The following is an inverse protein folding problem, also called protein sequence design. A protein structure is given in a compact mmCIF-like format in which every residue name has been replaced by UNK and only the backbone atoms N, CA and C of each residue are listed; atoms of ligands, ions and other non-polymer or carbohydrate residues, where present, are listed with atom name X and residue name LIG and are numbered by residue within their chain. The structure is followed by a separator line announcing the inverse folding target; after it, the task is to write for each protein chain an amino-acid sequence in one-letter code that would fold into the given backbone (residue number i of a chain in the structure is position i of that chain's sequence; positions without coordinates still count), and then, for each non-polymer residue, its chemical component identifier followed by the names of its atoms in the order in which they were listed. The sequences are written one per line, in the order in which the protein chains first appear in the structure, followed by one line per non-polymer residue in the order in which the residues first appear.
data_IF_470623883990
#
_entry.id   IF_470623883990
#
_cell.length_a   1.000
_cell.length_b   1.000
_cell.length_c   1.000
_cell.angle_alpha   90.00
_cell.angle_beta   90.00
_cell.angle_gamma   90.00
#
_symmetry.space_group_name_H-M   'P 1'
#
loop_
_entity.id
_entity.type
_entity.pdbx_description
1 polymer ?
#
# COMPACT_ATOMS: atom_id res chain seq x y z
N UNK A 1 -9.91 10.64 -7.36
CA UNK A 1 -8.83 9.73 -6.27
C UNK A 1 -7.89 8.71 -6.44
N UNK A 2 -6.84 8.56 -5.53
CA UNK A 2 -5.23 8.03 -5.89
C UNK A 2 -5.51 7.06 -5.79
N UNK A 3 -4.92 5.77 -6.53
CA UNK A 3 -5.03 4.56 -6.92
C UNK A 3 -4.35 3.74 -5.38
N UNK A 4 -4.75 2.77 -4.65
CA UNK A 4 -3.46 2.30 -3.69
C UNK A 4 -3.42 0.91 -4.10
N UNK A 5 -1.85 0.67 -3.99
CA UNK A 5 -1.32 -0.89 -4.49
C UNK A 5 -0.58 -1.22 -3.63
N UNK A 6 -0.99 -2.26 -3.67
CA UNK A 6 0.04 -3.25 -2.51
C UNK A 6 0.48 -4.14 -2.64
N UNK A 7 2.31 -4.53 -2.24
CA UNK A 7 2.62 -6.11 -2.68
C UNK A 7 3.33 -6.29 -1.44
N UNK A 8 2.26 -7.97 -2.18
CA UNK A 8 2.23 -8.65 -1.26
C UNK A 8 3.30 -10.08 -0.97
N UNK A 9 3.18 -11.12 0.02
CA UNK A 9 2.93 -12.19 -0.50
C UNK A 9 2.38 -13.61 0.21
N UNK A 10 1.98 -14.56 -0.26
CA UNK A 10 1.19 -15.41 0.31
C UNK A 10 0.76 -15.80 2.05
N UNK A 11 1.95 -15.53 2.15
CA UNK A 11 1.64 -16.36 3.53
C UNK A 11 2.91 -14.70 4.89
N UNK A 12 1.74 -13.87 4.75
CA UNK A 12 2.45 -12.74 5.45
C UNK A 12 1.54 -11.82 6.58
N UNK A 13 1.51 -12.26 7.86
CA UNK A 13 0.96 -11.69 8.85
C UNK A 13 0.57 -10.41 8.90
N UNK A 14 1.31 -9.33 8.19
CA UNK A 14 1.19 -8.02 7.68
C UNK A 14 0.75 -7.83 6.75
N UNK A 15 0.83 -8.42 5.43
CA UNK A 15 -0.02 -8.21 4.34
C UNK A 15 -1.21 -8.56 4.47
N UNK A 16 -2.39 -9.24 5.64
CA UNK A 16 -2.90 -10.13 5.51
C UNK A 16 -3.77 -8.67 6.53
N UNK A 17 -2.99 -8.10 7.60
CA UNK A 17 -3.02 -7.20 8.32
C UNK A 17 -3.51 -5.79 7.46
N UNK A 18 -2.92 -5.19 6.58
CA UNK A 18 -2.92 -4.26 6.08
C UNK A 18 -4.19 -4.62 5.09
N UNK A 19 -4.07 -5.70 4.42
CA UNK A 19 -5.65 -5.86 3.41
C UNK A 19 -7.27 -5.94 4.36
N UNK A 20 -7.00 -6.40 5.39
CA UNK A 20 -7.63 -6.30 6.14
C UNK A 20 -7.74 -5.14 6.70
N UNK A 21 -7.53 -4.03 6.73
CA UNK A 21 -7.85 -2.46 7.22
C UNK A 21 -8.13 -1.58 6.37
N UNK A 22 -7.70 -2.03 4.84
CA UNK A 22 -8.05 -1.45 3.32
C UNK A 22 -9.37 -2.13 3.41
N UNK A 23 -9.81 -2.93 3.37
CA UNK A 23 -11.12 -3.54 3.59
C UNK A 23 -11.97 -2.80 4.50
N UNK A 24 -11.66 -3.08 5.40
CA UNK A 24 -12.57 -2.21 6.95
C UNK A 24 -13.03 -1.33 6.75
N UNK A 25 -12.71 -0.41 5.71
CA UNK A 25 -12.92 0.98 5.19
C UNK A 25 -13.52 0.98 3.84
N UNK A 26 -13.56 -0.29 3.13
CA UNK A 26 -14.36 -0.13 1.96
C UNK A 26 -13.14 0.50 1.13
N UNK A 27 -12.19 0.63 0.86
CA UNK A 27 -11.10 0.63 0.29
C UNK A 27 -10.34 0.32 -0.79
N UNK A 28 -10.58 0.33 -1.75
CA UNK A 28 -10.13 -0.50 -3.38
C UNK A 28 -9.14 -0.54 -3.37
N UNK A 29 -7.99 -1.78 -4.04
CA UNK A 29 -6.67 -1.78 -4.05
C UNK A 29 -6.50 -2.48 -5.13
N UNK A 30 -5.34 -2.33 -5.58
CA UNK A 30 -4.79 -3.10 -6.53
C UNK A 30 -3.57 -3.97 -5.49
N UNK A 31 -3.48 -5.22 -5.50
CA UNK A 31 -2.76 -6.24 -5.07
C UNK A 31 -1.57 -6.76 -5.90
N UNK A 32 -0.77 -6.53 -5.95
CA UNK A 32 0.73 -7.33 -6.78
C UNK A 32 1.22 -8.72 -5.74
N UNK A 33 1.14 -10.39 -6.03
CA UNK A 33 2.04 -10.77 -5.28
C UNK A 33 3.77 -11.02 -6.15
N UNK A 34 4.25 -10.73 -5.34
CA UNK A 34 5.74 -10.33 -5.73
C UNK A 34 6.04 -11.93 -5.53
N UNK A 35 5.46 -12.94 -4.38
CA UNK A 35 6.39 -13.96 -4.32
C UNK A 35 6.40 -14.76 -5.72
N UNK A 36 5.72 -14.49 -6.69
CA UNK A 36 5.20 -15.03 -7.82
C UNK A 36 5.71 -14.22 -9.11
N UNK A 37 5.66 -13.34 -9.19
CA UNK A 37 5.67 -12.05 -10.00
C UNK A 37 6.96 -11.35 -9.41
N UNK A 38 8.20 -11.75 -10.35
CA UNK A 38 9.85 -11.19 -10.14
C UNK A 38 9.34 -9.59 -10.48
N UNK A 39 8.77 -9.34 -11.65
CA UNK A 39 9.00 -8.06 -12.62
C UNK A 39 8.45 -7.07 -11.43
N UNK A 40 7.21 -7.48 -10.52
CA UNK A 40 6.54 -6.23 -9.31
C UNK A 40 7.27 -6.53 -8.30
N UNK A 41 8.19 -7.71 -8.05
CA UNK A 41 8.89 -7.80 -6.94
C UNK A 41 10.55 -6.54 -7.15
N UNK A 42 10.90 -6.57 -8.29
CA UNK A 42 11.61 -5.32 -9.28
C UNK A 42 11.02 -3.87 -8.75
N UNK A 43 9.91 -3.53 -9.42
CA UNK A 43 9.31 -2.70 -9.27
C UNK A 43 9.12 -2.45 -7.55
N UNK A 44 8.50 -2.80 -7.00
CA UNK A 44 8.52 -3.06 -5.06
C UNK A 44 9.68 -2.06 -4.98
N UNK A 45 10.74 -2.97 -5.09
CA UNK A 45 12.34 -2.49 -4.39
C UNK A 45 12.48 -1.21 -4.77
N UNK A 46 12.37 -1.50 -6.34
CA UNK A 46 12.77 0.29 -6.94
C UNK A 46 11.98 1.52 -6.49
N UNK A 47 10.82 1.33 -6.25
CA UNK A 47 9.76 2.30 -5.65
C UNK A 47 9.99 2.64 -4.32
N UNK A 48 9.84 1.84 -3.62
CA UNK A 48 10.26 1.63 -2.12
C UNK A 48 11.87 1.51 -1.66
N UNK A 49 12.32 1.07 -2.00
CA UNK A 49 14.19 1.61 -1.66
C UNK A 49 14.02 -0.11 -0.45
N UNK A 50 12.71 -0.59 0.14
CA UNK A 50 12.48 -1.80 0.69
C UNK A 50 12.35 -3.07 -0.30
N UNK A 51 12.53 -4.19 0.99
CA UNK A 51 12.56 -5.78 0.18
C UNK A 51 11.91 -6.45 0.50
N UNK A 52 11.37 -5.73 1.89
CA UNK A 52 9.75 -6.07 3.10
C UNK A 52 8.53 -6.37 2.28
N UNK A 53 7.40 -7.27 2.46
CA UNK A 53 6.51 -6.74 2.02
C UNK A 53 5.69 -6.91 3.97
N UNK A 54 4.33 -5.99 3.73
CA UNK A 54 4.00 -5.63 2.30
C UNK A 54 4.25 -4.02 2.52
N UNK A 55 4.36 -3.79 0.86
CA UNK A 55 4.63 -2.13 0.85
C UNK A 55 3.66 -1.61 0.10
N UNK A 56 3.27 -0.20 0.86
CA UNK A 56 1.73 0.27 0.05
C UNK A 56 2.18 1.64 -0.34
N UNK A 57 1.19 1.85 -1.55
CA UNK A 57 1.58 3.11 -2.09
C UNK A 57 0.24 3.46 -2.77
N UNK A 58 -0.26 4.91 -2.44
CA UNK A 58 -1.24 5.73 -2.72
C UNK A 58 -0.79 6.87 -3.63
N UNK A 59 -1.66 6.24 -5.28
CA UNK A 59 -0.83 6.96 -6.31
C UNK A 59 0.90 7.29 -6.16
N UNK A 60 1.10 7.83 -6.24
CA UNK A 60 3.00 8.44 -6.14
C UNK A 60 3.50 8.31 -4.78
N UNK A 61 2.76 8.61 -3.82
CA UNK A 61 2.91 8.17 -2.37
C UNK A 61 3.55 6.82 -1.86
N UNK A 62 4.92 7.00 -0.85
CA UNK A 62 5.08 5.49 -0.69
C UNK A 62 4.22 5.62 0.84
N UNK A 63 3.30 4.94 1.09
CA UNK A 63 3.13 5.00 2.72
C UNK A 63 4.07 4.16 3.48
N UNK A 64 4.36 2.57 2.99
CA UNK A 64 5.29 1.72 3.41
C UNK A 64 4.70 0.63 3.63
N UNK A 65 4.87 0.12 5.24
CA UNK A 65 4.46 -1.47 5.76
C UNK A 65 3.43 -1.17 6.20
N UNK A 66 2.54 -2.15 7.31
CA UNK A 66 1.52 -1.97 7.55
C UNK A 66 1.37 -1.48 8.65
N UNK A 67 2.75 -1.05 9.35
CA UNK A 67 2.17 -0.40 10.81
C UNK A 67 2.57 1.15 10.07
N UNK A 68 3.24 1.61 9.59
CA UNK A 68 2.47 3.11 8.82
C UNK A 68 1.45 3.23 7.90
N UNK A 69 0.54 2.22 7.53
CA UNK A 69 -0.57 2.18 6.55
C UNK A 69 -1.24 2.42 8.44
N UNK A 70 -1.14 1.58 9.25
CA UNK A 70 -1.79 1.39 10.41
C UNK A 70 -1.94 3.28 11.14
N UNK A 71 -1.06 3.90 10.62
CA UNK A 71 -0.53 4.51 11.52
C UNK A 71 -0.88 6.01 11.09
N UNK A 72 -1.35 6.46 9.69
CA UNK A 72 -2.02 7.18 8.90
C UNK A 72 -3.28 7.15 8.92
N UNK A 73 -4.00 5.87 8.85
CA UNK A 73 -5.47 5.10 9.08
C UNK A 73 -5.93 5.77 10.45
N UNK A 74 -5.02 5.98 11.10
CA UNK A 74 -5.09 6.13 12.55
C UNK A 74 -5.41 7.70 12.89
N UNK A 75 -4.52 8.60 12.70
CA UNK A 75 -4.94 10.32 12.55
C UNK A 75 -5.29 10.72 11.25
N UNK A 76 -5.93 10.01 10.38
CA UNK A 76 -7.01 10.85 9.54
C UNK A 76 -6.38 11.32 7.80
N UNK A 77 -4.81 10.72 8.42
CA UNK A 77 -3.99 11.19 7.06
C UNK A 77 -4.50 10.36 5.83
N UNK A 78 -4.40 8.95 5.77
CA UNK A 78 -5.15 7.98 4.69
C UNK A 78 -5.94 8.56 4.16
N UNK A 79 -7.42 9.16 4.85
CA UNK A 79 -8.27 9.72 3.72
C UNK A 79 -7.76 11.02 3.26
N UNK A 80 -7.43 11.70 3.35
CA UNK A 80 -6.35 12.70 2.97
C UNK A 80 -5.76 12.20 1.85
N UNK A 81 -4.99 11.66 1.97
CA UNK A 81 -4.15 11.25 0.74
C UNK A 81 -5.10 10.56 -0.32
N UNK A 82 -6.08 9.60 0.11
CA UNK A 82 -7.25 9.45 -0.96
C UNK A 82 -7.49 10.26 -1.79
N UNK A 83 -7.83 11.44 -1.49
CA UNK A 83 -8.99 12.11 -1.62
C UNK A 83 -8.02 13.03 -2.65
N UNK A 84 -6.96 13.71 -1.99
CA UNK A 84 -5.59 14.55 -2.42
C UNK A 84 -5.61 14.04 -3.96
N UNK A 85 -5.97 14.20 -4.45
CA UNK A 85 -4.93 14.06 -6.09
C UNK A 85 -4.82 14.97 -7.13
N UNK A 86 -3.97 15.39 -6.59
CA UNK A 86 -3.70 16.07 -7.28
C UNK A 86 -3.58 17.23 -7.78
N UNK A 87 -3.97 17.27 -7.62
CA UNK A 87 -4.14 18.04 -7.60
C UNK A 87 -4.16 19.23 -7.81
N UNK A 88 -4.56 19.04 -7.85
CA UNK A 88 -4.29 19.90 -7.95
C UNK A 88 -4.21 21.22 -8.07
N UNK A 89 -3.78 20.84 -8.05
CA UNK A 89 -3.54 21.39 -8.09
C UNK A 89 -3.36 21.57 -8.67
#
# INVERSE_FOLDING_TARGET
MNTVEIYTTPICPYCIRAKMLLDSKDIAYQEYNVASDTEKRVEMIKRSQRTSVPQIFIGEHHVGGSDDLMEIAYNGELEELLSNSNSIN
#
